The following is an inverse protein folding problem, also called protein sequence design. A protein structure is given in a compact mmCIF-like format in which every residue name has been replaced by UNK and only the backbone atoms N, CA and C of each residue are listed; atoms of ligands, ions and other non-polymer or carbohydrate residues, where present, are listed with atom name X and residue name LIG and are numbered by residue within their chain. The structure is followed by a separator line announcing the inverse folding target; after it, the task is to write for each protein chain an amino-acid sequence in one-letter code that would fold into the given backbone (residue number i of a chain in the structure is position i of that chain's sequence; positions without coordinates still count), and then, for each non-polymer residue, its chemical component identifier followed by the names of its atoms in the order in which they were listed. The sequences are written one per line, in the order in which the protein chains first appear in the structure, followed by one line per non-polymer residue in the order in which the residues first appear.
data_IF_763963813954
#
_entry.id   IF_763963813954
#
_cell.length_a   1.000
_cell.length_b   1.000
_cell.length_c   1.000
_cell.angle_alpha   90.00
_cell.angle_beta   90.00
_cell.angle_gamma   90.00
#
_symmetry.space_group_name_H-M   'P 1'
#
loop_
_entity.id
_entity.type
_entity.pdbx_description
1 polymer ?
#
# COMPACT_ATOMS: atom_id res chain seq x y z
N UNK A 1 -4.03 11.20 -47.95
CA UNK A 1 -4.36 9.82 -47.95
C UNK A 1 -2.67 9.31 -47.73
N UNK A 2 -2.33 8.38 -46.37
CA UNK A 2 -3.13 7.32 -45.33
C UNK A 2 -1.87 7.53 -44.61
N UNK A 3 -2.34 7.95 -43.32
CA UNK A 3 -2.70 6.93 -42.12
C UNK A 3 -1.34 5.55 -41.99
N UNK A 4 -0.56 6.26 -41.10
CA UNK A 4 -0.03 4.81 -40.38
C UNK A 4 0.41 5.21 -38.75
N UNK A 5 -0.52 4.99 -37.95
CA UNK A 5 -0.07 4.65 -36.43
C UNK A 5 -0.09 3.13 -35.83
N UNK A 6 1.18 2.66 -35.70
CA UNK A 6 0.77 1.52 -35.02
C UNK A 6 0.74 1.39 -33.20
N UNK A 7 0.13 1.05 -32.68
CA UNK A 7 -0.53 0.79 -31.27
C UNK A 7 -0.82 -0.88 -31.16
N UNK A 8 -0.56 -1.86 -30.58
CA UNK A 8 0.33 -2.09 -29.48
C UNK A 8 0.61 -3.42 -29.14
N UNK A 9 2.03 -3.49 -28.80
CA UNK A 9 2.19 -4.67 -28.22
C UNK A 9 2.88 -4.64 -26.82
N UNK A 10 1.67 -5.59 -26.24
CA UNK A 10 1.59 -5.94 -24.56
C UNK A 10 2.75 -7.14 -24.35
N UNK A 11 4.10 -6.72 -23.53
CA UNK A 11 4.53 -7.94 -22.80
C UNK A 11 4.21 -7.64 -21.06
N UNK A 12 4.09 -8.14 -20.58
CA UNK A 12 3.98 -8.69 -19.12
C UNK A 12 5.43 -8.85 -18.59
N UNK A 13 6.00 -8.59 -17.50
CA UNK A 13 6.98 -8.62 -16.52
C UNK A 13 7.44 -7.19 -16.13
N UNK A 14 7.41 -6.64 -14.49
CA UNK A 14 8.36 -6.47 -13.71
C UNK A 14 7.80 -7.14 -12.23
N UNK A 15 8.89 -7.50 -11.80
CA UNK A 15 8.83 -8.71 -10.61
C UNK A 15 8.25 -7.50 -9.39
N UNK A 16 7.74 -8.01 -8.43
CA UNK A 16 7.30 -7.40 -7.10
C UNK A 16 8.78 -7.32 -6.62
N UNK A 17 9.17 -6.51 -6.27
CA UNK A 17 10.76 -6.22 -5.44
C UNK A 17 11.05 -5.14 -5.59
N UNK A 18 10.80 -4.03 -3.97
CA UNK A 18 11.47 -2.63 -3.97
C UNK A 18 12.96 -3.07 -3.18
N UNK A 19 13.97 -2.61 -3.65
CA UNK A 19 15.54 -3.03 -3.17
C UNK A 19 15.45 -1.60 -1.89
N UNK A 20 15.34 -2.99 -0.79
CA UNK A 20 15.61 -1.98 0.49
C UNK A 20 17.35 -2.35 0.80
N UNK A 21 17.94 -1.31 0.55
CA UNK A 21 19.36 -1.12 1.07
C UNK A 21 19.30 -0.52 2.19
N UNK A 22 19.07 -1.41 3.78
CA UNK A 22 18.97 -0.83 4.99
C UNK A 22 20.67 -1.57 5.30
N UNK A 23 21.58 -0.75 5.99
CA UNK A 23 22.86 -0.92 6.41
C UNK A 23 22.49 -0.99 7.85
N UNK A 24 22.55 -2.30 8.29
CA UNK A 24 22.26 -2.71 9.36
C UNK A 24 23.41 -2.68 10.49
N UNK A 25 23.85 -1.50 11.66
CA UNK A 25 24.37 -1.67 12.85
C UNK A 25 23.58 -1.76 13.84
N UNK A 26 23.28 -2.78 14.65
CA UNK A 26 22.81 -2.80 15.88
C UNK A 26 21.87 -3.52 16.22
N UNK A 27 21.10 -4.45 17.08
CA UNK A 27 19.64 -5.31 17.21
C UNK A 27 18.36 -4.48 16.94
N UNK A 28 17.66 -5.20 16.11
CA UNK A 28 16.43 -3.71 15.48
C UNK A 28 15.52 -3.65 16.32
N UNK A 29 14.87 -2.66 16.25
CA UNK A 29 13.55 -2.99 16.78
C UNK A 29 12.10 -3.34 15.28
N UNK A 30 11.53 -3.95 16.05
CA UNK A 30 10.19 -4.62 14.85
C UNK A 30 9.98 -4.01 14.02
N UNK A 31 10.09 -4.71 13.13
CA UNK A 31 9.56 -4.59 11.27
C UNK A 31 7.85 -3.37 11.70
N UNK A 32 8.02 -1.89 11.12
CA UNK A 32 6.45 -1.37 11.44
C UNK A 32 5.60 -2.28 11.14
N UNK A 33 4.41 -2.39 12.30
CA UNK A 33 3.45 -3.02 11.89
C UNK A 33 2.93 -3.21 10.62
N UNK A 34 2.49 -4.36 9.87
CA UNK A 34 1.78 -4.68 8.90
C UNK A 34 0.52 -3.38 8.47
N UNK A 35 0.16 -2.26 7.53
CA UNK A 35 -0.72 -1.28 7.24
C UNK A 35 -1.78 -2.03 7.27
N UNK A 36 -3.23 -1.84 7.60
CA UNK A 36 -4.43 -1.81 7.20
C UNK A 36 -5.20 -1.32 6.50
N UNK A 37 -5.13 -1.40 4.74
CA UNK A 37 -5.94 -1.09 3.86
C UNK A 37 -7.96 -1.81 3.89
N UNK A 38 -8.61 -0.02 3.72
CA UNK A 38 -9.62 -0.60 3.62
C UNK A 38 -10.63 -0.11 2.88
N UNK A 39 -11.19 -0.55 1.28
CA UNK A 39 -11.63 0.09 0.62
C UNK A 39 -12.96 -0.20 0.61
N UNK A 40 -14.31 0.61 0.61
CA UNK A 40 -15.79 0.31 1.12
C UNK A 40 -16.24 0.88 0.07
N UNK A 41 -17.52 0.59 -0.20
CA UNK A 41 -18.46 1.72 -1.26
C UNK A 41 -18.51 3.38 -1.44
N UNK A 42 -18.22 3.57 -0.19
CA UNK A 42 -18.17 5.25 0.10
C UNK A 42 -16.56 6.10 0.01
N UNK A 43 -15.83 5.05 0.19
CA UNK A 43 -14.30 5.33 0.77
C UNK A 43 -13.03 4.49 0.98
N UNK A 44 -12.15 5.21 0.62
CA UNK A 44 -10.96 4.59 0.66
C UNK A 44 -10.22 4.76 2.12
N UNK A 45 -9.55 3.58 3.05
CA UNK A 45 -8.88 4.05 4.00
C UNK A 45 -7.33 3.60 4.03
N UNK A 46 -6.16 4.05 4.66
CA UNK A 46 -5.57 3.32 5.34
C UNK A 46 -5.25 3.90 6.92
N UNK A 47 -5.16 2.48 7.61
CA UNK A 47 -4.25 2.74 8.60
C UNK A 47 -2.64 2.16 8.80
N UNK A 48 -2.09 2.88 9.07
CA UNK A 48 -0.79 2.54 9.60
C UNK A 48 0.07 3.08 10.98
N UNK A 49 0.21 2.25 12.11
CA UNK A 49 1.18 2.86 12.91
C UNK A 49 2.26 3.45 13.18
N UNK A 50 2.19 4.39 13.24
CA UNK A 50 3.30 5.20 13.47
C UNK A 50 3.87 5.93 14.65
N UNK A 51 3.64 5.17 15.74
CA UNK A 51 4.07 5.76 17.15
C UNK A 51 5.56 5.98 17.74
N UNK A 52 6.19 5.46 16.55
CA UNK A 52 8.33 5.75 16.44
C UNK A 52 8.37 7.41 15.89
N UNK A 53 7.19 7.66 15.53
CA UNK A 53 7.30 9.23 15.04
C UNK A 53 6.39 10.28 15.17
N UNK A 54 7.28 11.44 15.60
CA UNK A 54 6.41 12.65 15.94
C UNK A 54 5.80 13.23 14.52
N UNK A 55 4.21 13.82 14.49
CA UNK A 55 4.13 14.45 13.10
C UNK A 55 5.00 15.29 12.34
N UNK A 56 5.74 15.81 12.79
CA UNK A 56 6.99 16.46 12.35
C UNK A 56 7.98 15.86 11.30
N UNK A 57 8.32 14.22 11.85
CA UNK A 57 9.25 13.17 11.25
C UNK A 57 8.32 12.91 9.96
N UNK A 58 6.65 13.14 9.74
CA UNK A 58 6.49 12.25 9.24
C UNK A 58 5.43 13.16 7.21
N UNK A 59 5.89 12.89 6.27
CA UNK A 59 5.13 13.62 5.40
C UNK A 59 4.50 12.57 4.21
N UNK A 60 3.41 13.36 4.02
CA UNK A 60 2.06 12.54 3.22
C UNK A 60 1.92 13.50 1.96
N UNK A 61 2.31 12.62 0.76
CA UNK A 61 2.30 12.95 -0.64
C UNK A 61 1.08 12.34 -1.52
N UNK A 62 0.40 12.92 -1.99
CA UNK A 62 -0.23 11.86 -3.34
C UNK A 62 0.78 12.63 -5.00
N UNK A 63 0.77 11.61 -5.92
CA UNK A 63 1.42 11.27 -6.69
C UNK A 63 0.86 10.61 -7.40
N UNK A 64 0.68 10.92 -8.82
CA UNK A 64 0.68 9.73 -10.03
C UNK A 64 -0.21 8.44 -9.56
N UNK A 65 -1.46 8.84 -8.84
CA UNK A 65 -2.36 7.92 -7.96
C UNK A 65 -1.90 7.18 -6.93
N UNK A 66 -0.95 7.64 -6.46
CA UNK A 66 -0.04 6.94 -5.48
C UNK A 66 0.10 7.89 -3.71
N UNK A 67 -0.59 6.88 -3.27
CA UNK A 67 -0.17 7.91 -1.70
C UNK A 67 0.97 7.39 -1.12
N UNK A 68 1.89 8.44 -1.27
CA UNK A 68 3.23 8.22 -0.69
C UNK A 68 3.30 8.62 0.87
N UNK A 69 3.99 7.84 1.90
CA UNK A 69 3.97 8.06 3.26
C UNK A 69 5.48 7.77 3.78
N UNK A 70 6.38 8.57 4.12
CA UNK A 70 7.53 8.86 4.59
C UNK A 70 7.29 9.08 5.76
N UNK A 71 8.10 8.31 6.67
CA UNK A 71 8.44 9.23 8.26
C UNK A 71 10.21 8.88 8.16
N UNK A 72 10.84 9.76 8.44
CA UNK A 72 12.15 9.99 8.86
C UNK A 72 12.57 10.80 10.51
N UNK A 73 12.63 9.92 11.49
CA UNK A 73 13.50 10.45 12.52
C UNK A 73 14.74 10.11 12.29
N UNK A 74 15.39 11.67 12.50
CA UNK A 74 16.89 11.36 12.80
C UNK A 74 17.54 10.76 13.98
N UNK A 75 18.55 10.68 13.73
CA UNK A 75 19.42 9.93 15.10
C UNK A 75 19.19 11.12 16.20
N UNK A 76 18.27 10.85 17.30
CA UNK A 76 17.76 11.37 18.44
C UNK A 76 18.26 10.64 20.05
N UNK A 77 18.65 11.67 20.50
CA UNK A 77 18.91 10.56 22.06
C UNK A 77 17.25 9.53 22.58
N UNK A 78 17.16 8.86 23.37
CA UNK A 78 16.41 8.25 23.98
C UNK A 78 16.99 7.35 24.78
N UNK A 79 16.58 6.95 25.95
CA UNK A 79 16.42 6.46 27.36
C UNK A 79 17.72 5.19 27.04
N UNK A 80 17.60 5.12 25.47
CA UNK A 80 18.19 3.26 25.25
C UNK A 80 19.69 3.81 24.23
N UNK A 81 19.74 4.96 24.01
CA UNK A 81 21.22 5.46 23.54
C UNK A 81 20.48 6.40 22.21
N UNK A 82 21.10 6.39 20.97
CA UNK A 82 21.03 7.12 19.73
C UNK A 82 20.29 6.01 19.32
N UNK A 83 18.73 6.74 18.19
CA UNK A 83 18.27 5.74 17.64
C UNK A 83 17.67 6.73 16.67
N UNK A 84 17.61 5.96 15.17
CA UNK A 84 17.31 6.78 14.00
C UNK A 84 16.75 5.79 13.41
N UNK A 85 15.26 5.88 12.48
CA UNK A 85 14.25 5.52 12.37
C UNK A 85 13.61 5.93 10.61
N UNK A 86 13.31 4.63 9.66
CA UNK A 86 12.89 5.62 8.60
C UNK A 86 12.14 4.50 7.71
N UNK A 87 11.35 5.13 7.46
CA UNK A 87 10.35 3.99 6.28
C UNK A 87 9.66 5.10 5.54
N UNK A 88 9.59 4.33 3.92
CA UNK A 88 8.56 4.56 2.91
C UNK A 88 7.82 3.71 2.62
N UNK A 89 6.35 3.77 2.13
CA UNK A 89 5.20 3.68 2.56
C UNK A 89 4.68 3.95 1.12
N UNK A 90 4.12 3.36 -0.27
CA UNK A 90 3.49 3.66 -1.00
C UNK A 90 2.34 2.93 -1.01
N UNK A 91 0.93 3.45 -1.03
CA UNK A 91 -0.22 2.87 -1.70
C UNK A 91 -0.73 3.08 -3.07
N UNK A 92 -1.55 2.36 -3.80
CA UNK A 92 -2.06 2.63 -4.99
C UNK A 92 -3.71 3.37 -4.82
N UNK A 93 -3.84 4.13 -4.89
CA UNK A 93 -5.26 4.94 -4.83
C UNK A 93 -6.39 3.94 -6.06
N UNK A 94 -7.48 3.85 -5.71
CA UNK A 94 -8.51 3.37 -6.56
C UNK A 94 -8.76 4.52 -7.67
N UNK A 95 -8.88 4.54 -8.52
CA UNK A 95 -8.99 5.38 -9.71
C UNK A 95 -10.58 6.13 -9.40
N UNK A 96 -11.53 5.87 -8.33
CA UNK A 96 -12.59 6.60 -8.00
C UNK A 96 -12.56 7.26 -6.61
N UNK A 97 -11.18 7.07 -6.59
CA UNK A 97 -11.03 8.09 -4.68
C UNK A 97 -10.80 9.45 -5.20
N UNK A 98 -11.58 10.38 -4.68
CA UNK A 98 -11.78 12.26 -4.63
C UNK A 98 -10.03 12.76 -4.23
N UNK A 99 -9.29 13.04 -5.29
CA UNK A 99 -8.33 13.12 -4.51
C UNK A 99 -8.02 14.30 -4.01
N UNK A 100 -9.24 15.35 -4.31
CA UNK A 100 -9.44 16.97 -3.55
C UNK A 100 -9.78 16.92 -2.42
N UNK A 101 -10.27 15.70 -1.99
CA UNK A 101 -10.97 15.68 -0.76
C UNK A 101 -10.44 14.79 0.21
N UNK A 102 -9.29 14.29 -0.13
CA UNK A 102 -8.51 13.81 0.96
C UNK A 102 -8.41 14.13 2.34
N UNK A 103 -8.20 13.57 3.32
CA UNK A 103 -7.65 13.71 4.81
C UNK A 103 -6.79 12.80 5.30
N UNK A 104 -5.85 13.31 6.18
CA UNK A 104 -4.84 12.73 7.14
C UNK A 104 -4.90 13.07 8.36
N UNK A 105 -4.72 12.08 9.21
CA UNK A 105 -5.03 12.64 10.44
C UNK A 105 -4.07 11.34 11.34
N UNK A 106 -3.49 11.75 12.31
CA UNK A 106 -2.52 11.27 13.63
C UNK A 106 -3.41 11.28 14.68
N UNK A 107 -3.45 9.94 15.33
CA UNK A 107 -4.51 9.90 16.50
C UNK A 107 -3.07 9.69 17.57
N UNK A 108 -3.38 9.74 18.66
CA UNK A 108 -2.30 10.41 20.22
C UNK A 108 -1.35 8.60 20.62
N UNK A 109 -2.43 7.37 19.93
CA UNK A 109 -1.95 6.72 19.91
C UNK A 109 -0.47 5.99 18.77
N UNK A 110 -0.71 7.08 17.71
CA UNK A 110 0.54 6.81 17.23
C UNK A 110 -0.34 6.21 15.90
N UNK A 111 -1.48 5.72 15.43
CA UNK A 111 -2.23 5.60 14.62
C UNK A 111 -2.29 6.87 13.17
N UNK A 112 -1.68 6.51 12.08
CA UNK A 112 -1.98 7.69 10.92
C UNK A 112 -2.83 6.59 10.50
N UNK A 113 -4.37 7.73 10.47
CA UNK A 113 -5.39 7.16 8.96
C UNK A 113 -5.25 8.60 7.75
N UNK A 114 -5.24 7.90 7.09
CA UNK A 114 -5.21 8.19 5.73
C UNK A 114 -7.09 8.12 5.07
N UNK A 115 -7.27 8.76 4.69
CA UNK A 115 -8.72 8.33 3.68
C UNK A 115 -9.06 9.31 2.60
N UNK A 116 -9.99 8.97 1.81
CA UNK A 116 -10.28 9.54 0.48
C UNK A 116 -11.93 9.58 0.47
N UNK A 117 -13.12 10.28 -0.14
CA UNK A 117 -14.17 9.55 -0.33
C UNK A 117 -13.87 8.79 -1.95
N UNK A 118 -14.87 8.19 -2.25
CA UNK A 118 -15.05 7.49 -3.31
C UNK A 118 -16.15 8.48 -4.28
N UNK A 119 -15.80 8.56 -5.62
CA UNK A 119 -16.98 9.57 -6.26
C UNK A 119 -17.95 7.90 -6.56
N UNK A 120 -18.92 8.20 -6.24
CA UNK A 120 -19.93 7.20 -7.12
C UNK A 120 -20.60 7.77 -8.17
N UNK A 121 -19.86 7.57 -9.45
CA UNK A 121 -20.45 7.19 -10.67
C UNK A 121 -21.69 5.99 -10.76
N UNK A 122 -22.46 6.61 -11.11
CA UNK A 122 -24.29 5.83 -10.91
C UNK A 122 -24.15 4.29 -12.06
N UNK A 123 -22.69 4.15 -12.21
CA UNK A 123 -22.62 2.46 -13.25
C UNK A 123 -22.22 1.15 -12.40
N UNK A 124 -22.10 1.58 -11.17
CA UNK A 124 -21.62 0.37 -10.55
C UNK A 124 -23.14 -0.45 -10.18
N UNK A 125 -23.96 -0.67 -10.97
CA UNK A 125 -25.17 -1.86 -11.46
C UNK A 125 -24.36 -3.12 -10.90
N UNK A 126 -23.91 -3.59 -9.78
CA UNK A 126 -23.22 -4.74 -9.18
C UNK A 126 -23.73 -5.91 -10.27
N UNK A 127 -22.96 -6.20 -10.61
CA UNK A 127 -22.37 -7.95 -11.74
C UNK A 127 -21.55 -8.30 -10.68
N UNK A 128 -22.47 -9.53 -9.68
CA UNK A 128 -22.53 -10.22 -9.20
C UNK A 128 -22.12 -11.38 -10.06
N UNK A 129 -20.46 -12.08 -9.79
CA UNK A 129 -21.00 -13.61 -10.99
C UNK A 129 -19.94 -13.92 -10.02
N UNK A 130 -20.57 -15.15 -9.79
CA UNK A 130 -20.18 -16.42 -8.85
C UNK A 130 -18.91 -16.82 -9.42
N UNK A 131 -17.77 -16.92 -8.72
CA UNK A 131 -17.10 -17.66 -9.23
C UNK A 131 -16.77 -18.98 -8.48
N UNK A 132 -16.96 -20.46 -9.78
CA UNK A 132 -16.80 -21.62 -8.83
C UNK A 132 -15.38 -21.95 -8.71
N UNK A 133 -15.69 -22.71 -7.34
CA UNK A 133 -14.17 -23.19 -6.51
C UNK A 133 -13.88 -24.49 -7.09
N UNK A 134 -13.13 -24.52 -7.62
CA UNK A 134 -12.84 -26.05 -8.29
C UNK A 134 -11.72 -26.30 -7.32
N UNK A 135 -11.69 -27.83 -7.02
CA UNK A 135 -10.22 -28.48 -6.08
C UNK A 135 -9.54 -29.23 -7.39
N UNK A 136 -8.31 -28.91 -7.09
CA UNK A 136 -6.98 -29.22 -8.33
C UNK A 136 -7.49 -30.78 -7.25
N UNK A 137 -7.57 -32.45 -7.90
CA UNK A 137 -7.25 -33.60 -7.21
C UNK A 137 -5.91 -33.81 -7.90
N UNK A 138 -4.62 -33.81 -7.65
CA UNK A 138 -3.64 -34.51 -8.60
C UNK A 138 -3.79 -36.08 -8.37
N UNK A 139 -3.50 -36.31 -9.52
CA UNK A 139 -3.87 -37.75 -10.31
C UNK A 139 -2.70 -38.73 -9.27
N UNK A 140 -2.70 -39.02 -7.91
CA UNK A 140 -2.13 -40.56 -6.99
C UNK A 140 -2.08 -41.49 -8.27
N UNK A 141 -1.05 -41.78 -9.49
CA UNK A 141 -0.54 -43.69 -9.74
C UNK A 141 -0.73 -44.60 -8.70
N UNK A 142 -1.56 -45.31 -8.55
CA UNK A 142 -2.11 -46.62 -8.15
C UNK A 142 -0.83 -47.38 -7.98
N UNK A 143 -0.79 -47.97 -6.70
CA UNK A 143 0.81 -48.98 -6.31
C UNK A 143 0.24 -50.36 -7.37
N UNK A 144 1.23 -50.63 -8.55
CA UNK A 144 1.61 -51.45 -9.23
C UNK A 144 1.84 -52.55 -8.39
N UNK A 145 1.50 -53.40 -8.26
CA UNK A 145 1.54 -55.51 -7.48
C UNK A 145 2.70 -55.80 -7.29
#
# INVERSE_FOLDING_TARGET
MSSACPRPAKLLANLLRCPAKAKRTGNGPPLLSEPRVRSDRDKFVIFLDVKHFSPEDLTVKVQDDFVEIHGKHNERQDDHGYISREFHRRYRLPSNVDQSALSCSLSADGMLTFSGPKIQTGLDATHERAIPVAREEKPSSAPSS
#
